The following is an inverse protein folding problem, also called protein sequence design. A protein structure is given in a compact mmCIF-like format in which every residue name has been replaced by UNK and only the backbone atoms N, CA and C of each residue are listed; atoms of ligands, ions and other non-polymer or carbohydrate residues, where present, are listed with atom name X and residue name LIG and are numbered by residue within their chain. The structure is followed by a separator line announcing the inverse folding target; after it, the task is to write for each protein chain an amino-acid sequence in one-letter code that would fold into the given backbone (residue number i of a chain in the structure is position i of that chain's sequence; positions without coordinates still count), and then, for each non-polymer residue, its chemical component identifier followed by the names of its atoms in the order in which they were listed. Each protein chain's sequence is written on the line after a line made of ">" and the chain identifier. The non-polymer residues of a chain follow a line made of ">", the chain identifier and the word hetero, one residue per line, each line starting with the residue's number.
data_IF_453347504218
#
_entry.id   IF_453347504218
#
_cell.length_a   1.000
_cell.length_b   1.000
_cell.length_c   1.000
_cell.angle_alpha   90.00
_cell.angle_beta   90.00
_cell.angle_gamma   90.00
#
_symmetry.space_group_name_H-M   'P 1'
#
loop_
_entity.id
_entity.type
_entity.pdbx_description
1 polymer ?
#
# COMPACT_ATOMS: atom_id res chain seq x y z
N UNK A 1 37.52 -10.08 2.18
CA UNK A 1 36.88 -10.73 2.91
C UNK A 1 35.23 -10.45 2.86
N UNK A 2 34.91 -11.73 2.42
CA UNK A 2 33.50 -11.82 2.26
C UNK A 2 32.45 -12.25 3.56
N UNK A 3 31.79 -11.54 3.98
CA UNK A 3 31.06 -11.38 5.58
C UNK A 3 29.72 -12.67 5.25
N UNK A 4 30.01 -13.77 5.35
CA UNK A 4 28.60 -14.70 5.39
C UNK A 4 27.44 -13.50 6.62
N UNK A 5 26.18 -13.57 6.26
CA UNK A 5 25.11 -13.29 7.06
C UNK A 5 23.96 -14.81 7.16
N UNK A 6 23.69 -14.88 8.43
CA UNK A 6 22.97 -16.06 8.21
C UNK A 6 21.43 -15.53 8.83
N UNK A 7 20.30 -15.22 8.13
CA UNK A 7 19.13 -15.13 8.42
C UNK A 7 18.03 -16.17 8.65
N UNK A 8 17.38 -16.21 9.66
CA UNK A 8 16.75 -17.03 10.82
C UNK A 8 15.54 -16.70 10.14
N UNK A 9 14.43 -17.74 10.08
CA UNK A 9 13.13 -17.35 10.06
C UNK A 9 12.50 -17.04 11.54
N UNK A 10 11.60 -16.13 11.64
CA UNK A 10 10.79 -15.93 12.57
C UNK A 10 9.78 -16.17 12.85
N UNK A 11 8.64 -15.44 12.36
CA UNK A 11 7.75 -16.06 12.05
C UNK A 11 6.81 -15.75 10.62
N UNK A 12 5.81 -15.76 10.83
CA UNK A 12 4.63 -15.49 9.36
C UNK A 12 3.89 -14.23 9.51
N UNK A 13 3.58 -13.53 8.93
CA UNK A 13 2.49 -12.14 9.26
C UNK A 13 1.37 -12.13 8.40
N UNK A 14 0.38 -12.25 9.02
CA UNK A 14 -1.19 -12.37 7.73
C UNK A 14 -1.21 -13.60 7.51
N UNK A 15 -2.47 -13.63 7.05
CA UNK A 15 -3.24 -14.91 6.59
C UNK A 15 -4.57 -14.32 5.48
N UNK A 16 -4.66 -15.42 4.03
CA UNK A 16 -5.83 -14.81 2.60
C UNK A 16 -6.94 -14.47 3.80
N UNK A 17 -7.03 -12.60 3.20
CA UNK A 17 -8.29 -12.11 3.90
C UNK A 17 -8.42 -11.35 2.62
N UNK A 18 -9.89 -10.63 2.39
CA UNK A 18 -10.19 -10.03 1.58
C UNK A 18 -10.38 -8.32 2.41
N UNK A 19 -10.18 -8.12 3.61
CA UNK A 19 -10.49 -7.36 4.35
C UNK A 19 -10.05 -7.33 5.40
N UNK A 20 -9.55 -6.30 6.52
CA UNK A 20 -8.95 -6.54 7.82
C UNK A 20 -7.73 -7.20 7.76
N UNK A 21 -7.52 -8.03 8.99
CA UNK A 21 -6.02 -8.96 9.34
C UNK A 21 -5.44 -9.37 8.45
N UNK A 22 -5.72 -9.93 7.43
CA UNK A 22 -4.93 -10.34 5.99
C UNK A 22 -4.89 -10.17 5.06
N UNK A 23 -4.13 -10.37 4.27
CA UNK A 23 -3.93 -9.75 3.03
C UNK A 23 -4.41 -10.58 2.22
N UNK A 24 -4.76 -9.61 0.34
CA UNK A 24 -5.08 -10.27 -0.71
C UNK A 24 -4.16 -9.69 -2.08
N UNK A 25 -3.87 -10.67 -2.20
CA UNK A 25 -2.17 -10.25 -3.20
C UNK A 25 -1.62 -8.96 -3.24
N UNK A 26 -1.01 -8.93 -1.86
CA UNK A 26 0.00 -7.92 -1.29
C UNK A 26 1.25 -7.81 -3.03
N UNK A 27 1.11 -6.61 -3.03
CA UNK A 27 2.47 -6.20 -3.85
C UNK A 27 3.50 -5.68 -4.17
N UNK A 28 3.29 -5.22 -2.99
CA UNK A 28 4.72 -3.94 -2.14
C UNK A 28 4.27 -3.77 -0.44
N UNK A 29 5.49 -3.46 0.44
CA UNK A 29 5.33 -3.04 1.50
C UNK A 29 6.21 -2.25 2.12
N UNK A 30 6.14 -1.01 2.94
CA UNK A 30 7.04 -0.16 3.33
C UNK A 30 6.99 0.38 5.00
N UNK A 31 7.67 0.27 5.99
CA UNK A 31 7.64 0.71 7.24
C UNK A 31 7.78 1.98 7.81
N UNK A 32 7.39 2.42 8.13
CA UNK A 32 7.35 3.71 8.96
C UNK A 32 8.40 4.14 10.39
N UNK A 33 8.70 5.35 10.48
CA UNK A 33 9.87 5.38 11.51
C UNK A 33 9.35 4.72 13.16
N UNK A 34 7.51 4.55 12.77
CA UNK A 34 7.25 3.98 14.02
C UNK A 34 7.18 2.26 14.09
N UNK A 35 7.81 1.74 13.33
CA UNK A 35 7.53 0.59 13.17
C UNK A 35 6.34 -0.17 12.52
N UNK A 36 5.77 0.60 12.04
CA UNK A 36 4.26 -0.23 11.26
C UNK A 36 4.60 -0.01 9.70
N UNK A 37 4.04 -1.42 9.40
CA UNK A 37 4.15 -2.07 8.01
C UNK A 37 3.14 -1.88 7.75
N UNK A 38 2.89 -1.00 6.13
CA UNK A 38 1.83 -0.64 5.14
C UNK A 38 2.16 -1.83 4.08
N UNK A 39 1.45 -2.72 4.00
CA UNK A 39 0.97 -3.62 2.98
C UNK A 39 0.04 -3.17 1.83
N UNK A 40 0.32 -2.85 0.63
CA UNK A 40 -0.48 -2.95 -0.57
C UNK A 40 -1.16 -3.57 -1.24
N UNK A 41 -2.39 -4.27 -1.23
CA UNK A 41 -2.69 -4.76 -1.45
C UNK A 41 -3.45 -4.90 -2.43
N UNK A 42 -3.35 -5.56 -3.94
CA UNK A 42 -4.11 -5.18 -5.15
C UNK A 42 -5.27 -5.81 -5.35
N UNK A 43 -6.27 -7.06 -4.74
CA UNK A 43 -6.58 -7.79 -5.46
C UNK A 43 -7.94 -7.02 -5.45
N UNK A 44 -8.34 -7.94 -6.38
CA UNK A 44 -9.97 -7.62 -6.93
C UNK A 44 -9.94 -7.23 -8.19
N UNK A 45 -11.55 -7.67 -9.22
CA UNK A 45 -11.09 -6.83 -10.69
C UNK A 45 -11.35 -5.46 -11.26
N UNK A 46 -10.60 -4.77 -11.98
CA UNK A 46 -10.54 -3.90 -12.55
C UNK A 46 -12.28 -3.65 -13.02
N UNK A 47 -13.28 -3.10 -12.05
CA UNK A 47 -14.19 -2.64 -12.73
C UNK A 47 -14.54 -1.54 -11.44
N UNK A 48 -15.38 -0.80 -11.96
CA UNK A 48 -15.94 0.02 -11.41
C UNK A 48 -16.89 0.00 -10.18
N UNK A 49 -16.48 -1.42 -9.30
CA UNK A 49 -17.59 -1.87 -8.27
C UNK A 49 -16.45 -1.35 -7.11
N UNK A 50 -16.46 -0.94 -5.92
CA UNK A 50 -15.66 -0.43 -5.33
C UNK A 50 -15.46 -1.67 -4.06
N UNK A 51 -14.63 -2.27 -4.26
CA UNK A 51 -14.78 -3.41 -3.72
C UNK A 51 -13.31 -3.44 -2.88
N UNK A 52 -13.33 -3.54 -1.53
CA UNK A 52 -12.41 -3.30 -0.62
C UNK A 52 -11.07 -3.86 -0.39
N UNK A 53 -11.00 -4.86 -1.98
CA UNK A 53 -9.53 -5.52 -1.47
C UNK A 53 -8.58 -4.66 -2.15
N UNK A 54 -8.85 -3.82 -3.19
CA UNK A 54 -7.80 -2.77 -3.13
C UNK A 54 -7.49 -2.14 -2.25
N UNK A 55 -6.34 -1.77 -1.15
CA UNK A 55 -6.51 -0.96 0.04
C UNK A 55 -4.75 -1.20 0.48
N UNK A 56 -4.50 -0.27 1.29
CA UNK A 56 -3.02 -0.66 1.82
C UNK A 56 -3.78 -1.37 3.59
N UNK A 57 -3.07 -2.12 3.89
CA UNK A 57 -3.42 -2.62 5.30
C UNK A 57 -1.93 -2.50 6.29
N UNK A 58 -2.89 -1.55 7.38
CA UNK A 58 -1.54 -1.24 8.22
C UNK A 58 -1.28 -2.42 9.48
N UNK A 59 0.14 -3.08 9.56
CA UNK A 59 0.15 -3.89 11.24
C UNK A 59 1.45 -3.80 11.66
N UNK A 60 1.67 -4.37 12.47
CA UNK A 60 3.21 -4.42 13.51
C UNK A 60 3.92 -5.75 12.93
N UNK A 61 5.17 -5.52 13.74
CA UNK A 61 5.63 -7.05 13.50
C UNK A 61 5.31 -8.04 14.09
N UNK A 62 4.71 -8.19 15.22
CA UNK A 62 4.11 -8.38 16.27
C UNK A 62 2.40 -8.80 15.88
N UNK A 63 2.45 -8.87 14.64
CA UNK A 63 1.27 -9.15 14.11
C UNK A 63 -0.14 -8.60 14.77
N UNK A 64 0.01 -7.08 15.06
CA UNK A 64 -1.47 -6.69 15.74
C UNK A 64 -1.82 -5.60 14.03
N UNK A 65 -2.86 -5.51 13.87
CA UNK A 65 -3.90 -4.96 13.18
C UNK A 65 -4.23 -3.47 13.56
N UNK A 66 -4.09 -2.63 12.36
CA UNK A 66 -3.80 -1.40 13.23
C UNK A 66 -5.20 -0.53 12.34
N UNK A 67 -5.17 -1.36 11.22
CA UNK A 67 -6.17 -0.39 10.39
C UNK A 67 -6.00 -0.67 8.59
N UNK A 68 -6.90 -0.25 8.02
CA UNK A 68 -6.61 -0.16 6.75
C UNK A 68 -7.20 1.14 6.30
N UNK A 69 -6.92 1.30 5.11
CA UNK A 69 -7.34 2.70 3.76
C UNK A 69 -7.52 2.31 2.62
N UNK A 70 -8.10 3.21 1.88
CA UNK A 70 -8.63 3.20 0.67
C UNK A 70 -8.89 1.66 0.13
N UNK A 71 -9.60 1.88 -1.52
CA UNK A 71 -10.83 0.86 -1.72
C UNK A 71 -10.39 0.56 -3.45
N UNK A 72 -10.96 0.18 -3.85
CA UNK A 72 -10.94 -0.31 -5.22
C UNK A 72 -12.09 1.15 -6.20
N UNK A 73 -10.96 1.80 -7.10
CA UNK A 73 -12.15 3.00 -7.51
C UNK A 73 -10.78 3.93 -8.46
N UNK A 74 -11.42 5.29 -8.82
CA UNK A 74 -10.53 6.27 -9.88
C UNK A 74 -10.50 7.79 -8.70
N UNK A 75 -11.45 7.79 -7.65
CA UNK A 75 -11.24 9.06 -7.30
C UNK A 75 -10.11 8.84 -5.72
N UNK A 76 -10.17 10.45 -5.46
CA UNK A 76 -9.33 10.73 -4.23
C UNK A 76 -9.06 9.49 -2.87
N UNK A 77 -7.80 8.95 -2.88
CA UNK A 77 -7.81 8.03 -1.86
C UNK A 77 -8.20 6.56 -2.57
N UNK A 78 -8.39 6.21 -3.67
CA UNK A 78 -8.73 5.23 -4.24
C UNK A 78 -7.99 4.81 -4.98
N UNK A 79 -8.05 3.58 -5.73
CA UNK A 79 -6.80 2.32 -6.33
C UNK A 79 -7.27 1.79 -7.49
N UNK A 80 -6.83 1.48 -8.86
CA UNK A 80 -7.11 0.90 -9.63
C UNK A 80 -5.97 0.13 -9.78
N UNK A 81 -5.04 0.21 -10.05
CA UNK A 81 -4.00 -0.92 -10.02
C UNK A 81 -2.62 -0.45 -9.55
N UNK A 82 -2.70 -0.41 -8.27
CA UNK A 82 -1.77 0.21 -7.43
C UNK A 82 -0.55 -0.81 -7.50
N UNK A 83 0.96 -0.68 -7.70
CA UNK A 83 2.07 -0.76 -8.29
C UNK A 83 3.22 -1.43 -6.83
N UNK A 84 3.22 -0.22 -6.17
CA UNK A 84 4.36 0.15 -5.20
C UNK A 84 4.11 1.11 -3.91
N UNK A 85 4.35 0.78 -2.77
CA UNK A 85 4.26 1.81 -1.55
C UNK A 85 5.64 2.39 -1.21
N UNK A 86 5.39 3.89 -0.76
CA UNK A 86 6.96 4.11 -0.19
C UNK A 86 6.43 4.88 0.68
N UNK A 87 7.52 5.44 1.89
CA UNK A 87 7.02 6.04 3.13
C UNK A 87 8.20 7.09 2.97
N UNK A 88 8.45 8.76 3.40
CA UNK A 88 9.23 9.12 3.28
C UNK A 88 9.20 9.87 4.74
N UNK A 89 10.51 10.69 5.19
CA UNK A 89 10.95 10.87 6.21
C UNK A 89 9.65 11.66 7.05
N UNK A 90 8.86 12.06 6.91
CA UNK A 90 7.46 12.83 7.66
C UNK A 90 6.47 11.43 7.82
N UNK A 91 7.08 10.07 7.83
CA UNK A 91 5.81 9.36 7.69
C UNK A 91 4.65 9.29 6.85
N UNK A 92 4.64 10.26 6.12
CA UNK A 92 3.78 10.55 4.35
C UNK A 92 3.67 8.81 3.85
N UNK A 93 3.06 8.18 3.15
CA UNK A 93 2.99 7.39 2.34
C UNK A 93 2.42 7.15 1.03
N UNK A 94 3.10 6.95 0.20
CA UNK A 94 3.49 7.54 -1.05
C UNK A 94 2.65 6.41 -2.10
N UNK A 95 1.67 5.82 -2.64
CA UNK A 95 1.56 4.78 -3.35
C UNK A 95 1.28 5.03 -4.94
N UNK A 96 1.93 4.55 -5.75
CA UNK A 96 2.07 4.67 -7.16
C UNK A 96 0.83 3.59 -7.99
N UNK A 97 0.08 3.89 -8.70
CA UNK A 97 -1.29 3.65 -9.19
C UNK A 97 -0.77 3.46 -11.00
N UNK A 98 -0.70 2.24 -11.85
CA UNK A 98 -0.11 2.31 -12.94
C UNK A 98 -1.44 2.59 -13.63
N UNK A 99 -3.12 2.19 -13.29
CA UNK A 99 -4.37 2.12 -13.72
C UNK A 99 -5.04 3.85 -13.93
N UNK A 100 -4.54 4.32 -12.74
CA UNK A 100 -4.33 5.82 -12.81
C UNK A 100 -3.04 6.91 -13.22
N UNK A 101 -1.83 6.13 -13.30
CA UNK A 101 -1.07 7.00 -14.23
C UNK A 101 -0.92 8.10 -13.06
N UNK A 102 -0.69 7.59 -11.61
CA UNK A 102 -0.53 9.10 -10.67
C UNK A 102 0.05 8.22 -9.32
N UNK A 103 0.51 9.30 -8.56
CA UNK A 103 1.24 8.63 -7.24
C UNK A 103 0.50 9.41 -6.47
N UNK A 104 -0.21 8.59 -5.47
CA UNK A 104 -1.35 9.35 -4.35
C UNK A 104 -0.22 9.34 -3.18
N UNK A 105 -0.87 10.40 -2.34
CA UNK A 105 -0.23 10.73 -0.81
C UNK A 105 -1.34 10.68 0.00
N UNK A 106 -0.57 10.12 1.28
CA UNK A 106 -1.37 10.17 2.51
C UNK A 106 -0.56 10.11 3.47
N UNK A 107 -1.06 10.96 4.72
CA UNK A 107 -0.52 11.03 5.75
C UNK A 107 -0.60 9.34 6.62
N UNK A 108 -0.09 8.91 7.79
CA UNK A 108 0.60 8.19 8.26
C UNK A 108 -1.00 7.26 9.32
N UNK A 109 -2.15 7.84 8.99
CA UNK A 109 -3.09 7.49 9.37
C UNK A 109 -4.28 7.18 8.28
N UNK A 110 -3.62 6.96 6.92
CA UNK A 110 -4.16 6.84 5.64
C UNK A 110 -5.29 7.82 5.12
N UNK A 111 -4.96 8.95 5.74
CA UNK A 111 -6.04 9.89 4.90
C UNK A 111 -5.13 10.55 3.57
N UNK A 112 -5.67 10.91 2.59
CA UNK A 112 -5.64 11.39 1.43
C UNK A 112 -5.04 12.88 1.57
N UNK A 113 -3.80 13.40 0.86
CA UNK A 113 -3.57 14.27 1.02
C UNK A 113 -3.31 15.21 -0.23
N UNK A 114 -2.84 14.78 -1.01
CA UNK A 114 -2.43 15.40 -2.77
C UNK A 114 -2.14 13.85 -3.38
N UNK A 115 -2.30 14.19 -4.63
CA UNK A 115 -1.46 13.38 -6.05
C UNK A 115 -0.88 14.49 -6.90
N UNK A 116 0.40 13.33 -7.86
CA UNK A 116 0.56 13.82 -8.87
C UNK A 116 0.59 12.98 -10.03
N UNK A 117 0.49 13.01 -11.39
CA UNK A 117 0.20 12.38 -12.20
C UNK A 117 -1.31 12.39 -12.72
N UNK A 118 -1.49 12.09 -13.98
CA UNK A 118 -2.71 11.92 -14.37
C UNK A 118 -2.47 11.30 -16.11
N UNK A 119 -3.26 10.20 -16.63
CA UNK A 119 -2.97 10.04 -18.05
C UNK A 119 -2.45 11.10 -18.81
N UNK A 120 -1.74 11.22 -19.74
CA UNK A 120 -1.12 11.92 -21.09
C UNK A 120 0.03 12.34 -21.80
N UNK A 121 0.57 13.13 -22.48
CA UNK A 121 1.30 13.43 -22.78
C UNK A 121 2.18 14.60 -22.26
N UNK A 122 1.42 15.49 -21.72
CA UNK A 122 2.45 16.86 -21.23
C UNK A 122 3.07 16.37 -19.90
N UNK A 123 4.16 17.60 -19.83
CA UNK A 123 4.93 17.89 -18.35
C UNK A 123 4.09 17.03 -16.96
N UNK A 124 4.09 16.09 -16.76
CA UNK A 124 3.18 15.79 -15.14
C UNK A 124 2.04 14.82 -15.45
N UNK A 125 2.71 14.41 -16.66
CA UNK A 125 1.00 13.57 -17.62
C UNK A 125 1.60 12.42 -18.16
#
# INVERSE_FOLDING_TARGET
>A
MTTTKTFTYSHTIGFLAGTGRGFLNPVDLAINSQGVIYVLNRAGPETTIRLPSKRVSMCTLDEEFLGEFGTGGTGDGEFWWPSSIAIDSQDRVYVADEGLQRVSIFDKDGKFLSKWGEKGSADGQ
#
